data_IF_241072883228
#
_entry.id   IF_241072883228
#
_cell.length_a   1.000
_cell.length_b   1.000
_cell.length_c   1.000
_cell.angle_alpha   90.00
_cell.angle_beta   90.00
_cell.angle_gamma   90.00
#
_symmetry.space_group_name_H-M   'P 1'
#
loop_
_entity.id
_entity.type
_entity.pdbx_description
1 polymer ?
#
# COMPACT_ATOMS: atom_id res chain seq x y z
N UNK A 1 -8.36 22.72 -6.89
CA UNK A 1 -8.00 21.48 -5.44
C UNK A 1 -6.41 21.77 -5.93
N UNK A 2 -5.32 22.39 -4.78
CA UNK A 2 -4.20 22.62 -4.54
C UNK A 2 -3.07 21.47 -4.67
N UNK A 3 -2.40 21.31 -5.67
CA UNK A 3 -1.61 20.04 -6.04
C UNK A 3 -0.78 19.89 -4.91
N UNK A 4 -0.70 20.84 -4.34
CA UNK A 4 0.63 20.14 -3.07
C UNK A 4 -0.09 19.33 -2.02
N UNK A 5 -1.10 19.58 -1.82
CA UNK A 5 -2.10 18.71 -1.13
C UNK A 5 -2.49 17.80 -1.62
N UNK A 6 -2.86 17.50 -2.56
CA UNK A 6 -3.01 15.53 -3.37
C UNK A 6 -1.79 15.22 -3.32
N UNK A 7 -0.39 16.38 -4.01
CA UNK A 7 0.84 15.08 -3.78
C UNK A 7 1.25 14.72 -2.56
N UNK A 8 0.45 15.68 -1.53
CA UNK A 8 0.87 15.14 0.22
C UNK A 8 0.27 14.03 0.48
N UNK A 9 -1.08 14.38 0.25
CA UNK A 9 -1.69 12.74 0.44
C UNK A 9 -1.51 11.46 -0.70
N UNK A 10 -1.23 12.25 -1.82
CA UNK A 10 -0.23 10.54 -2.46
C UNK A 10 0.85 10.01 -1.74
N UNK A 11 1.53 11.13 -1.25
CA UNK A 11 2.88 10.52 -0.72
C UNK A 11 2.11 9.64 0.53
N UNK A 12 2.05 10.43 1.49
CA UNK A 12 1.59 10.09 2.78
C UNK A 12 0.38 8.27 2.37
N UNK A 13 -0.02 7.83 1.61
CA UNK A 13 -0.87 6.79 1.18
C UNK A 13 -0.02 5.76 0.67
N UNK A 14 1.15 6.23 -0.35
CA UNK A 14 2.03 5.33 -0.82
C UNK A 14 3.41 5.02 0.55
N UNK A 15 3.49 5.90 1.03
CA UNK A 15 4.58 5.70 2.65
C UNK A 15 4.12 5.00 3.33
N UNK A 16 2.80 5.15 3.90
CA UNK A 16 2.34 4.89 5.05
C UNK A 16 2.47 3.14 5.49
N UNK A 17 2.36 2.54 3.81
CA UNK A 17 2.55 0.83 4.04
C UNK A 17 1.26 0.46 4.75
N UNK A 18 0.37 0.93 5.30
CA UNK A 18 -1.04 0.68 5.52
C UNK A 18 -2.10 1.24 5.13
N UNK A 19 -3.57 1.03 5.69
CA UNK A 19 -4.75 2.28 5.28
C UNK A 19 -4.14 2.89 6.43
N UNK A 20 -4.91 4.09 6.11
CA UNK A 20 -4.61 4.85 7.37
C UNK A 20 -6.00 6.17 6.73
N UNK A 21 -6.43 6.59 8.14
CA UNK A 21 -7.09 7.11 7.97
C UNK A 21 -7.49 8.77 7.86
N UNK A 22 -8.62 9.77 7.20
CA UNK A 22 -8.62 10.82 6.77
C UNK A 22 -7.87 11.71 7.91
N UNK A 23 -8.14 11.41 9.17
CA UNK A 23 -8.38 12.21 10.68
C UNK A 23 -6.46 12.07 10.71
N UNK A 24 -6.15 10.72 10.55
CA UNK A 24 -4.79 10.93 10.77
C UNK A 24 -3.62 11.23 9.67
N UNK A 25 -4.26 11.43 8.77
CA UNK A 25 -3.69 12.32 7.67
C UNK A 25 -3.39 13.50 7.58
N UNK A 26 -5.21 14.27 8.40
CA UNK A 26 -4.43 15.72 8.60
C UNK A 26 -4.02 15.88 10.12
N UNK A 27 -3.78 15.44 11.10
CA UNK A 27 -2.72 15.23 12.01
C UNK A 27 -1.32 15.64 11.80
N UNK A 28 -1.36 14.41 10.76
CA UNK A 28 0.43 14.20 9.66
C UNK A 28 0.54 15.67 9.31
N UNK A 29 -0.38 15.75 8.29
CA UNK A 29 -0.26 17.26 7.66
C UNK A 29 -0.11 18.57 8.36
N UNK A 30 -0.96 18.33 9.24
CA UNK A 30 -1.04 19.79 10.24
C UNK A 30 0.14 19.50 11.15
N UNK A 31 0.70 18.75 11.84
CA UNK A 31 1.90 18.49 12.44
C UNK A 31 3.00 18.94 11.11
N UNK A 32 3.05 18.81 10.36
CA UNK A 32 4.48 19.13 9.26
C UNK A 32 4.26 20.53 8.65
N UNK A 33 3.16 21.04 9.57
CA UNK A 33 2.61 22.56 8.82
C UNK A 33 1.97 23.01 8.05
N UNK A 34 1.28 22.13 7.79
CA UNK A 34 0.28 22.48 6.92
C UNK A 34 -1.40 22.45 6.86
N UNK A 35 -1.78 23.00 7.10
CA UNK A 35 -3.40 23.30 7.54
C UNK A 35 -4.11 23.00 6.63
N UNK A 36 -4.97 21.96 7.07
CA UNK A 36 -5.99 21.43 5.79
C UNK A 36 -7.27 20.82 6.59
N UNK A 37 -8.04 21.08 5.93
CA UNK A 37 -9.66 20.60 6.64
C UNK A 37 -9.62 19.14 6.03
N UNK A 38 -10.56 18.42 6.76
CA UNK A 38 -11.02 16.71 5.91
C UNK A 38 -11.65 16.87 4.87
N UNK A 39 -12.21 17.54 4.37
CA UNK A 39 -13.28 17.97 3.33
C UNK A 39 -12.34 17.92 2.29
N UNK A 40 -10.65 18.67 2.21
CA UNK A 40 -9.93 19.36 1.67
C UNK A 40 -9.10 17.76 1.07
N UNK A 41 -9.13 17.14 1.79
CA UNK A 41 -8.52 15.64 2.20
C UNK A 41 -9.36 15.18 0.95
N UNK A 42 -10.82 14.55 1.43
CA UNK A 42 -11.39 13.58 0.84
C UNK A 42 -11.22 14.20 -0.36
N UNK A 43 -11.12 15.25 -1.00
CA UNK A 43 -11.54 16.12 -2.28
C UNK A 43 -10.00 15.45 -3.08
N UNK A 44 -8.93 15.55 -2.42
CA UNK A 44 -7.30 15.08 -2.55
C UNK A 44 -7.44 13.81 -2.88
N UNK A 45 -8.41 12.64 -2.15
CA UNK A 45 -8.70 11.76 -2.32
C UNK A 45 -9.38 11.14 -4.09
N UNK A 46 -10.42 11.86 -4.23
CA UNK A 46 -11.34 11.89 -5.30
C UNK A 46 -9.84 11.96 -6.13
N UNK A 47 -9.83 13.12 -6.24
CA UNK A 47 -8.96 13.60 -6.97
C UNK A 47 -7.71 12.57 -7.64
N UNK A 48 -6.79 12.01 -6.48
CA UNK A 48 -6.04 11.03 -6.95
C UNK A 48 -6.72 9.64 -7.19
N UNK A 49 -7.82 9.31 -7.09
CA UNK A 49 -8.63 8.20 -7.67
C UNK A 49 -8.99 8.30 -9.06
N UNK A 50 -9.29 9.39 -9.82
CA UNK A 50 -9.06 10.19 -10.87
C UNK A 50 -7.95 9.81 -11.91
N UNK A 51 -6.70 10.08 -10.74
CA UNK A 51 -5.48 10.17 -11.66
C UNK A 51 -4.83 8.69 -11.83
N UNK A 52 -5.11 7.82 -11.81
CA UNK A 52 -5.32 6.50 -11.20
C UNK A 52 -5.94 5.71 -12.20
N UNK A 53 -6.75 6.17 -12.69
CA UNK A 53 -7.39 5.53 -13.58
C UNK A 53 -7.35 5.23 -15.17
N UNK A 54 -7.17 3.68 -15.12
CA UNK A 54 -6.75 3.70 -16.55
C UNK A 54 -4.52 3.33 -16.18
N UNK A 55 -4.47 2.73 -14.91
CA UNK A 55 -3.16 2.66 -14.25
C UNK A 55 -3.86 1.27 -13.53
N UNK A 56 -2.50 0.61 -13.18
CA UNK A 56 -2.14 -0.45 -12.70
C UNK A 56 -2.36 -0.36 -10.98
N UNK A 57 -2.28 0.81 -10.38
CA UNK A 57 -2.70 1.50 -9.07
C UNK A 57 -4.34 2.28 -9.19
N UNK A 58 -4.95 2.26 -7.65
CA UNK A 58 -5.53 2.47 -7.10
C UNK A 58 -6.04 3.15 -5.88
N UNK A 59 -6.59 4.02 -5.41
CA UNK A 59 -6.96 4.32 -4.49
C UNK A 59 -7.78 3.54 -3.70
N UNK A 60 -8.28 2.72 -2.34
CA UNK A 60 -9.18 2.42 -2.06
C UNK A 60 -9.47 2.65 -0.96
N UNK A 61 -10.52 2.79 -0.47
CA UNK A 61 -11.43 2.78 1.25
C UNK A 61 -11.85 1.30 1.63
N UNK A 62 -10.95 0.84 2.76
CA UNK A 62 -11.32 -0.15 3.23
C UNK A 62 -11.70 0.43 5.17
N UNK A 63 -11.99 -0.80 6.17
CA UNK A 63 -11.85 -0.76 7.17
C UNK A 63 -11.25 0.33 8.19
N UNK A 64 -9.99 0.01 8.14
CA UNK A 64 -8.82 0.74 8.70
C UNK A 64 -8.35 2.27 7.79
N UNK A 65 -9.13 2.46 6.57
CA UNK A 65 -8.84 3.90 6.30
C UNK A 65 -8.88 3.90 4.39
N UNK A 66 -8.10 4.59 4.56
CA UNK A 66 -7.49 4.28 2.42
C UNK A 66 -6.29 3.96 2.47
N UNK A 67 -6.46 3.27 1.63
CA UNK A 67 -5.04 3.04 1.04
C UNK A 67 -4.45 2.83 -0.85
N UNK A 68 -3.55 3.14 -0.94
CA UNK A 68 -3.00 3.19 -2.46
C UNK A 68 -2.07 1.54 -2.69
N UNK A 69 -3.01 0.83 -3.63
CA UNK A 69 -2.53 -0.43 -3.94
C UNK A 69 -2.37 -0.66 -5.30
N UNK A 70 -1.75 -2.03 -5.67
CA UNK A 70 -1.98 -2.48 -7.11
C UNK A 70 -3.20 -3.11 -7.42
N UNK A 71 -3.74 -3.07 -8.66
CA UNK A 71 -4.92 -3.50 -8.79
C UNK A 71 -4.88 -5.05 -8.71
N UNK A 72 -5.91 -5.50 -8.87
CA UNK A 72 -5.97 -7.36 -8.30
C UNK A 72 -5.53 -7.93 -9.56
N UNK A 73 -5.67 -7.53 -10.82
CA UNK A 73 -5.79 -7.80 -12.09
C UNK A 73 -4.37 -8.36 -12.18
N UNK A 74 -3.26 -7.89 -11.20
CA UNK A 74 -1.75 -7.80 -11.71
C UNK A 74 -1.24 -8.93 -10.68
N UNK A 75 -2.41 -9.28 -9.98
CA UNK A 75 -1.85 -10.37 -8.36
C UNK A 75 -0.77 -11.66 -8.89
N UNK A 76 -0.89 -12.17 -10.34
CA UNK A 76 -0.64 -13.30 -10.23
C UNK A 76 1.00 -13.03 -11.13
N UNK A 77 0.88 -11.92 -11.66
CA UNK A 77 2.18 -11.38 -12.17
C UNK A 77 3.08 -10.99 -11.01
N UNK A 78 2.57 -10.55 -9.65
CA UNK A 78 3.09 -10.35 -8.78
C UNK A 78 3.75 -11.37 -7.85
N UNK A 79 3.07 -12.31 -7.89
CA UNK A 79 3.30 -13.93 -7.59
C UNK A 79 4.47 -14.52 -8.30
N UNK A 80 4.41 -14.29 -9.07
CA UNK A 80 5.83 -15.12 -9.49
C UNK A 80 6.54 -13.93 -9.50
N UNK A 81 6.74 -12.99 -9.39
CA UNK A 81 8.12 -12.35 -9.04
C UNK A 81 8.30 -12.19 -7.95
N UNK A 82 7.77 -12.49 -6.83
CA UNK A 82 8.11 -12.44 -5.48
C UNK A 82 8.89 -14.02 -5.44
N UNK A 83 7.75 -14.88 -5.79
CA UNK A 83 9.20 -16.84 -5.91
C UNK A 83 10.42 -16.44 -6.68
N UNK A 84 10.26 -16.14 -7.57
CA UNK A 84 11.53 -15.48 -8.19
C UNK A 84 12.87 -15.11 -7.72
N UNK A 85 12.39 -13.40 -6.53
CA UNK A 85 13.15 -12.82 -5.48
C UNK A 85 13.20 -13.40 -4.15
N UNK A 86 13.11 -14.55 -3.85
CA UNK A 86 13.05 -15.91 -2.58
C UNK A 86 12.62 -16.94 -2.86
N UNK A 87 13.73 -17.23 -3.40
CA UNK A 87 13.99 -18.83 -3.86
C UNK A 87 14.23 -19.87 -3.07
N UNK A 88 14.40 -19.42 -1.67
CA UNK A 88 14.43 -19.83 -0.57
C UNK A 88 13.42 -19.93 0.47
N UNK A 89 12.13 -19.00 -0.26
CA UNK A 89 11.04 -19.07 1.02
C UNK A 89 10.60 -20.03 1.39
N UNK A 90 9.72 -20.54 2.92
CA UNK A 90 9.16 -21.48 2.94
C UNK A 90 7.72 -21.77 2.12
N UNK A 91 8.03 -23.08 2.19
CA UNK A 91 6.63 -23.42 1.69
C UNK A 91 5.66 -22.55 2.43
N UNK A 92 5.10 -22.43 3.54
CA UNK A 92 3.84 -21.85 4.50
C UNK A 92 4.21 -20.50 3.93
N UNK A 93 5.12 -19.73 3.59
CA UNK A 93 5.50 -18.31 2.87
C UNK A 93 4.84 -18.04 1.51
N UNK A 94 5.35 -19.55 0.70
CA UNK A 94 4.83 -19.34 -0.37
C UNK A 94 3.20 -18.99 -0.37
N UNK A 95 2.58 -20.10 0.36
CA UNK A 95 0.97 -20.27 0.22
C UNK A 95 0.69 -19.15 0.80
N UNK A 96 1.10 -18.16 1.57
CA UNK A 96 0.80 -17.16 2.61
C UNK A 96 0.88 -15.52 0.73
N UNK A 97 1.81 -15.92 0.46
CA UNK A 97 2.28 -14.85 -0.59
C UNK A 97 0.62 -15.09 -1.53
N UNK A 98 0.30 -16.52 -1.95
CA UNK A 98 -0.45 -17.07 -2.89
C UNK A 98 -1.94 -16.61 -2.33
N UNK A 99 -2.16 -16.36 -1.35
CA UNK A 99 -3.20 -15.99 -0.95
C UNK A 99 -3.70 -14.60 -0.71
N UNK A 100 -2.23 -13.87 -0.53
CA UNK A 100 -2.52 -12.70 -1.03
C UNK A 100 -2.85 -11.97 -2.42
N UNK A 101 -2.19 -12.69 -2.84
CA UNK A 101 -2.48 -12.62 -4.53
C UNK A 101 -3.57 -12.73 -4.76
N UNK A 102 -4.53 -13.91 -4.53
CA UNK A 102 -5.41 -14.04 -4.94
C UNK A 102 -6.84 -13.52 -4.02
N UNK A 103 -6.44 -12.86 -3.27
CA UNK A 103 -7.94 -12.82 -2.43
C UNK A 103 -7.88 -11.11 -2.07
N UNK A 104 -6.44 -10.51 -2.36
CA UNK A 104 -6.11 -9.29 -2.16
C UNK A 104 -5.83 -8.33 -2.88
N UNK A 105 -6.03 -7.21 -3.35
CA UNK A 105 -4.93 -6.50 -3.89
C UNK A 105 -3.73 -6.24 -3.02
N UNK A 106 -2.61 -5.81 -3.52
CA UNK A 106 -1.23 -5.74 -3.48
C UNK A 106 -0.69 -4.29 -3.28
N UNK A 107 -0.60 -4.21 -1.50
CA UNK A 107 0.02 -2.85 -1.45
C UNK A 107 1.66 -3.18 -1.47
N UNK A 108 2.78 -1.70 -0.93
CA UNK A 108 3.83 -1.96 -0.77
C UNK A 108 3.64 -2.56 0.77
N UNK A 109 2.98 -2.08 2.10
CA UNK A 109 3.01 -2.83 3.10
C UNK A 109 2.77 -3.68 3.28
N UNK A 110 1.90 -4.49 2.21
CA UNK A 110 1.79 -6.03 2.24
C UNK A 110 3.21 -7.03 1.69
N UNK A 111 3.62 -6.51 0.82
CA UNK A 111 5.55 -6.49 -0.19
C UNK A 111 6.32 -6.35 0.87
N UNK A 112 5.99 -5.38 2.30
CA UNK A 112 7.04 -5.46 3.19
C UNK A 112 7.15 -6.09 4.24
N UNK A 113 5.70 -6.60 4.59
CA UNK A 113 5.65 -7.58 5.68
C UNK A 113 6.04 -8.62 5.49
N UNK A 114 5.55 -8.77 4.25
CA UNK A 114 6.04 -10.48 3.63
C UNK A 114 7.66 -10.62 3.41
N UNK A 115 8.43 -9.47 3.33
CA UNK A 115 9.52 -9.66 3.54
C UNK A 115 10.30 -9.87 4.96
N UNK A 116 9.46 -8.78 5.74
CA UNK A 116 9.51 -8.97 7.24
C UNK A 116 9.83 -10.53 7.42
N UNK A 117 8.36 -10.87 7.29
CA UNK A 117 8.58 -12.20 7.48
C UNK A 117 8.89 -13.20 6.86
N UNK A 118 10.11 -12.85 5.49
CA UNK A 118 11.03 -13.92 5.21
C UNK A 118 12.54 -13.33 6.33
N UNK A 119 12.40 -11.91 6.48
CA UNK A 119 14.00 -11.92 7.09
C UNK A 119 14.04 -12.64 8.84
N UNK A 120 12.91 -12.70 9.30
CA UNK A 120 12.94 -13.44 10.91
C UNK A 120 12.16 -14.67 11.08
N UNK A 121 11.78 -15.34 9.61
CA UNK A 121 11.52 -16.50 10.17
C UNK A 121 11.99 -17.85 9.04
N UNK A 122 13.40 -17.00 8.22
CA UNK A 122 14.05 -17.50 7.91
C UNK A 122 15.29 -18.59 8.76
N UNK A 123 15.48 -19.74 8.28
CA UNK A 123 16.51 -20.24 9.30
C UNK A 123 17.89 -19.99 9.05
N UNK A 124 18.41 -19.01 8.10
CA UNK A 124 19.64 -18.65 8.05
C UNK A 124 19.43 -17.21 8.31
N UNK A 125 19.74 -17.29 8.66
CA UNK A 125 20.11 -16.17 8.67
C UNK A 125 21.16 -15.53 8.18
N UNK A 126 20.33 -15.53 7.83
CA UNK A 126 21.59 -14.70 7.84
C UNK A 126 22.02 -15.44 7.07
N UNK A 127 21.87 -15.65 6.97
CA UNK A 127 22.81 -15.93 6.65
C UNK A 127 22.63 -15.57 5.89
#
# INVERSE_FOLDING_TARGET
>A
MNNLIINSVEALLFGSGRPIRLSEIKNILENSGTKVELSEIKQAINELEERYTNTSLEVKEVASGYRLQIRQEHSSSLSILWNEKSPRMSKALMETISIIAYKQPVTRGDIEDIRGCLLYTSPSPRD
#
